data_IF_465462017109
#
_entry.id   IF_465462017109
#
_cell.length_a   1.000
_cell.length_b   1.000
_cell.length_c   1.000
_cell.angle_alpha   90.00
_cell.angle_beta   90.00
_cell.angle_gamma   90.00
#
_symmetry.space_group_name_H-M   'P 1'
#
loop_
_entity.id
_entity.type
_entity.pdbx_description
1 polymer ?
#
# COMPACT_ATOMS: atom_id res chain seq x y z
N UNK A 1 -7.64 -5.81 -13.39
CA UNK A 1 -8.18 -4.75 -12.94
C UNK A 1 -9.94 -4.51 -13.31
N UNK A 2 -10.28 -4.26 -12.24
CA UNK A 2 -11.76 -4.18 -12.59
C UNK A 2 -12.13 -2.77 -12.40
N UNK A 3 -13.09 -2.38 -12.89
CA UNK A 3 -13.48 -0.73 -13.08
C UNK A 3 -14.67 -0.98 -12.92
N UNK A 4 -15.69 0.09 -13.03
CA UNK A 4 -16.69 0.32 -12.56
C UNK A 4 -17.18 1.50 -13.02
N UNK A 5 -17.76 1.67 -14.40
CA UNK A 5 -18.07 2.74 -14.97
C UNK A 5 -19.69 3.30 -14.73
N UNK A 6 -20.27 4.38 -13.84
CA UNK A 6 -20.88 4.87 -13.51
C UNK A 6 -21.91 5.70 -14.08
N UNK A 7 -21.23 6.30 -14.98
CA UNK A 7 -21.36 7.37 -16.22
C UNK A 7 -22.61 6.71 -17.20
N UNK A 8 -22.91 5.17 -17.21
CA UNK A 8 -23.73 4.54 -17.74
C UNK A 8 -24.95 4.06 -16.87
N UNK A 9 -26.08 3.32 -17.70
CA UNK A 9 -26.71 3.23 -16.87
C UNK A 9 -27.68 1.75 -17.26
N UNK A 10 -27.45 0.95 -17.11
CA UNK A 10 -27.08 0.62 -15.07
C UNK A 10 -25.20 0.70 -15.72
N UNK A 11 -24.55 0.98 -14.46
CA UNK A 11 -23.34 1.07 -14.71
C UNK A 11 -22.57 -0.12 -14.90
N UNK A 12 -21.55 -0.05 -15.76
CA UNK A 12 -20.69 -1.11 -16.02
C UNK A 12 -19.69 -1.79 -15.59
N UNK A 13 -19.18 -3.13 -15.40
CA UNK A 13 -18.17 -3.74 -14.82
C UNK A 13 -17.59 -3.67 -16.26
N UNK A 14 -16.35 -3.59 -16.18
CA UNK A 14 -15.23 -3.84 -17.31
C UNK A 14 -14.10 -4.65 -16.53
N UNK A 15 -13.22 -5.91 -16.96
CA UNK A 15 -12.29 -6.14 -17.00
C UNK A 15 -11.21 -5.82 -17.83
N UNK A 16 -10.17 -5.52 -16.93
CA UNK A 16 -8.93 -4.49 -17.48
C UNK A 16 -7.65 -5.53 -17.31
N UNK A 17 -7.05 -6.06 -17.88
CA UNK A 17 -5.81 -6.93 -17.81
C UNK A 17 -5.15 -6.30 -17.17
N UNK A 18 -4.14 -7.17 -16.44
CA UNK A 18 -2.95 -6.64 -15.86
C UNK A 18 -1.76 -7.36 -16.34
N UNK A 19 -0.76 -6.85 -16.65
CA UNK A 19 0.45 -7.93 -16.87
C UNK A 19 0.54 -8.67 -15.95
N UNK A 20 1.44 -9.81 -16.49
CA UNK A 20 1.35 -11.22 -15.88
C UNK A 20 2.89 -10.87 -14.83
N UNK A 21 3.69 -9.81 -14.83
CA UNK A 21 5.15 -9.18 -13.80
C UNK A 21 4.27 -8.46 -12.90
N UNK A 22 3.24 -7.91 -12.91
CA UNK A 22 2.56 -7.60 -11.20
C UNK A 22 1.88 -8.73 -10.29
N UNK A 23 1.83 -9.91 -11.11
CA UNK A 23 1.05 -11.23 -10.51
C UNK A 23 -0.18 -10.70 -9.51
N UNK A 24 -0.85 -11.84 -8.84
CA UNK A 24 -1.53 -11.51 -7.46
C UNK A 24 -1.34 -10.88 -6.56
N UNK A 25 -1.74 -9.65 -6.01
CA UNK A 25 -1.42 -9.10 -5.03
C UNK A 25 -2.29 -8.84 -4.28
N UNK A 26 -2.27 -9.08 -2.70
CA UNK A 26 -3.50 -8.85 -1.66
C UNK A 26 -2.48 -7.85 -0.71
N UNK A 27 -2.79 -6.81 0.20
CA UNK A 27 -2.67 -5.94 1.29
C UNK A 27 -2.05 -5.21 1.01
N UNK A 28 -2.12 -4.75 -0.56
CA UNK A 28 -1.38 -3.35 -0.91
C UNK A 28 -2.10 -2.53 -0.49
N UNK A 29 -1.56 -1.12 -1.41
CA UNK A 29 -2.49 0.11 -1.88
C UNK A 29 -2.54 0.25 -3.39
N UNK A 30 -3.77 0.49 -3.68
CA UNK A 30 -3.72 1.50 -5.16
C UNK A 30 -4.41 2.76 -5.00
N UNK A 31 -3.35 4.00 -5.42
CA UNK A 31 -3.74 5.57 -4.71
C UNK A 31 -3.94 6.01 -6.41
N UNK A 32 -4.80 6.72 -6.50
CA UNK A 32 -4.79 7.27 -7.85
C UNK A 32 -3.96 9.07 -7.39
N UNK A 33 -3.74 9.37 -8.61
CA UNK A 33 -2.76 10.73 -8.43
C UNK A 33 -3.04 11.12 -9.47
N UNK A 34 -3.57 12.30 -9.48
CA UNK A 34 -4.29 13.91 -10.64
C UNK A 34 -3.02 14.12 -11.19
N UNK A 35 -2.36 13.61 -12.21
CA UNK A 35 -1.12 13.62 -12.85
C UNK A 35 -1.59 13.76 -14.38
N UNK A 36 -1.32 14.45 -15.28
CA UNK A 36 -1.70 14.10 -16.72
C UNK A 36 -3.34 14.62 -17.18
N UNK A 37 -4.00 14.02 -18.08
CA UNK A 37 -5.49 14.38 -18.37
C UNK A 37 -6.52 13.84 -17.33
N UNK A 38 -5.73 12.70 -16.77
CA UNK A 38 -7.00 11.42 -16.36
C UNK A 38 -6.30 11.13 -15.11
N UNK A 39 -5.09 11.22 -15.01
CA UNK A 39 -4.40 10.17 -13.56
C UNK A 39 -3.43 9.30 -14.09
N UNK A 40 -2.83 8.83 -12.64
CA UNK A 40 -2.68 7.75 -13.22
C UNK A 40 -3.10 6.83 -11.57
N UNK A 41 -2.69 5.76 -11.47
CA UNK A 41 -2.87 4.71 -10.13
C UNK A 41 -1.60 4.23 -10.04
N UNK A 42 -0.98 4.10 -9.00
CA UNK A 42 0.01 4.18 -8.31
C UNK A 42 -0.08 2.76 -7.26
N UNK A 43 0.09 1.46 -8.00
CA UNK A 43 0.23 0.56 -6.97
C UNK A 43 1.50 0.02 -5.77
N UNK A 44 1.58 0.36 -4.40
CA UNK A 44 1.89 0.05 -3.73
C UNK A 44 2.11 -0.62 -2.28
N UNK A 45 3.42 -1.35 -2.30
CA UNK A 45 3.36 -2.63 -1.55
C UNK A 45 2.65 -3.92 -1.33
N UNK A 46 2.49 -4.56 -0.56
CA UNK A 46 1.14 -5.67 -0.61
C UNK A 46 2.26 -6.97 -0.72
N UNK A 47 1.35 -7.82 -0.83
CA UNK A 47 2.07 -9.07 -0.94
C UNK A 47 1.46 -10.51 -2.12
N UNK A 48 2.17 -11.21 -2.06
CA UNK A 48 2.17 -11.94 -3.37
C UNK A 48 2.57 -13.52 -2.82
N UNK A 49 1.16 -14.63 -2.83
CA UNK A 49 1.34 -15.63 -2.87
C UNK A 49 2.68 -16.88 -3.39
N UNK A 50 3.62 -17.64 -2.56
CA UNK A 50 4.45 -17.93 -3.11
C UNK A 50 3.77 -19.75 -3.65
N UNK A 51 2.76 -19.83 -2.91
CA UNK A 51 1.99 -21.84 -3.17
C UNK A 51 1.35 -21.81 -3.91
N UNK A 52 0.97 -20.75 -5.20
CA UNK A 52 -0.51 -20.72 -5.58
C UNK A 52 -0.95 -22.64 -5.48
N UNK A 53 -1.92 -22.96 -4.81
CA UNK A 53 -3.31 -23.92 -4.76
C UNK A 53 -4.37 -23.52 -5.62
N UNK A 54 -4.42 -24.68 -6.62
CA UNK A 54 -5.95 -24.96 -7.17
C UNK A 54 -7.28 -23.77 -6.22
N UNK A 55 -7.48 -23.31 -7.26
CA UNK A 55 -8.66 -22.49 -6.74
C UNK A 55 -9.74 -22.94 -5.42
N UNK A 56 -9.71 -22.58 -4.64
CA UNK A 56 -11.05 -23.27 -3.59
C UNK A 56 -10.01 -24.17 -2.50
N UNK A 57 -9.18 -24.35 -2.66
CA UNK A 57 -8.01 -25.26 -1.51
C UNK A 57 -7.63 -24.44 -0.35
N UNK A 58 -7.82 -24.73 0.75
CA UNK A 58 -7.38 -23.98 1.94
C UNK A 58 -6.07 -24.24 2.25
N UNK A 59 -5.66 -23.13 2.26
CA UNK A 59 -3.68 -23.23 3.27
C UNK A 59 -3.60 -23.10 4.43
N UNK A 60 -3.61 -23.97 5.35
CA UNK A 60 -3.32 -23.22 6.68
C UNK A 60 -2.20 -22.11 6.34
N UNK A 61 -2.19 -21.49 7.56
CA UNK A 61 -1.20 -20.63 7.34
C UNK A 61 -0.34 -19.83 5.95
N UNK A 62 -1.56 -19.34 5.38
CA UNK A 62 -1.01 -19.18 4.16
C UNK A 62 -0.31 -18.08 3.97
N UNK A 63 -0.51 -17.21 4.66
CA UNK A 63 0.01 -15.57 5.03
C UNK A 63 1.64 -16.05 5.31
N UNK A 64 1.45 -16.73 5.96
CA UNK A 64 3.52 -17.14 6.74
C UNK A 64 4.07 -17.37 5.11
N UNK A 65 3.59 -17.80 4.57
CA UNK A 65 4.41 -17.91 3.28
C UNK A 65 5.12 -17.09 2.16
N UNK A 66 3.43 -16.13 2.34
CA UNK A 66 3.80 -14.75 1.07
C UNK A 66 5.08 -13.96 1.24
N UNK A 67 5.32 -13.55 -0.29
CA UNK A 67 6.50 -12.35 0.08
C UNK A 67 5.84 -11.35 -0.32
N UNK A 68 6.45 -10.34 0.49
CA UNK A 68 6.12 -8.92 0.04
C UNK A 68 7.31 -8.57 -1.09
N UNK A 69 6.15 -7.51 -1.87
CA UNK A 69 6.59 -6.84 -2.83
C UNK A 69 7.71 -5.98 -2.48
N UNK A 70 8.98 -5.85 -3.18
CA UNK A 70 10.41 -5.03 -3.18
C UNK A 70 9.40 -3.34 -3.51
N UNK A 71 9.75 -2.60 -2.31
CA UNK A 71 9.31 -1.12 -2.53
C UNK A 71 10.44 -0.20 -3.29
N UNK A 72 11.52 -1.26 -3.70
CA UNK A 72 12.05 -0.45 -4.81
C UNK A 72 12.03 -0.19 -6.09
N UNK A 73 10.54 -0.89 -6.47
CA UNK A 73 9.62 -0.34 -7.87
C UNK A 73 8.33 -0.33 -7.11
N UNK A 74 7.51 1.06 -7.95
CA UNK A 74 5.79 0.70 -8.04
C UNK A 74 5.47 0.48 -9.71
N UNK A 75 4.54 -0.15 -9.22
CA UNK A 75 3.89 -0.37 -10.75
C UNK A 75 2.64 0.93 -10.69
N UNK A 76 2.66 1.81 -11.80
CA UNK A 76 1.91 2.37 -11.93
C UNK A 76 1.20 2.62 -13.80
N UNK A 77 -0.37 2.76 -13.66
CA UNK A 77 -1.20 1.85 -14.61
C UNK A 77 -1.89 4.05 -14.86
N UNK A 78 -1.24 4.11 -16.28
CA UNK A 78 -1.69 5.50 -16.83
C UNK A 78 -3.10 5.19 -17.45
N UNK A 79 -4.32 6.17 -16.51
CA UNK A 79 -5.92 6.15 -17.54
C UNK A 79 -5.94 6.46 -18.27
N UNK A 80 -5.23 7.20 -18.99
CA UNK A 80 -5.62 7.86 -20.17
C UNK A 80 -5.02 6.54 -21.57
N UNK A 81 -4.03 6.06 -21.41
CA UNK A 81 -3.45 5.50 -22.22
C UNK A 81 -3.41 3.95 -22.45
N UNK A 82 -4.13 3.49 -20.99
CA UNK A 82 -4.73 2.29 -20.39
C UNK A 82 -3.28 1.13 -20.25
N UNK A 83 -1.82 1.52 -20.51
CA UNK A 83 -0.83 1.06 -19.81
C UNK A 83 -0.16 1.37 -18.59
N UNK A 84 0.70 -0.24 -18.70
CA UNK A 84 1.06 -0.40 -17.08
C UNK A 84 2.73 -0.14 -17.37
N UNK A 85 3.35 0.66 -16.31
CA UNK A 85 4.79 0.69 -16.10
C UNK A 85 5.55 0.51 -14.61
N UNK A 86 6.55 -0.32 -15.02
CA UNK A 86 7.15 -0.41 -13.55
C UNK A 86 8.04 0.86 -13.47
N UNK A 87 7.73 0.98 -12.74
CA UNK A 87 8.85 2.31 -12.58
C UNK A 87 9.49 2.04 -10.81
N UNK A 88 11.15 2.28 -11.30
CA UNK A 88 12.06 2.50 -10.27
C UNK A 88 11.70 3.68 -9.37
N UNK A 89 12.01 2.88 -7.89
CA UNK A 89 11.66 4.07 -6.62
C UNK A 89 13.34 4.42 -6.61
N UNK A 90 13.17 5.02 -5.65
CA UNK A 90 14.67 5.50 -5.13
C UNK A 90 14.46 6.27 -3.45
N UNK A 91 15.46 6.39 -2.75
CA UNK A 91 15.56 6.78 -1.33
C UNK A 91 16.44 7.81 -1.02
N UNK A 92 16.33 7.97 0.29
CA UNK A 92 18.08 8.81 0.66
C UNK A 92 18.90 7.71 1.18
N UNK A 93 18.95 7.86 2.21
CA UNK A 93 19.91 6.36 2.53
C UNK A 93 19.51 5.30 2.56
N UNK A 94 18.07 5.11 2.56
CA UNK A 94 17.37 3.86 2.59
C UNK A 94 16.07 3.71 1.93
N UNK A 95 15.34 2.53 1.37
CA UNK A 95 14.20 2.30 1.17
C UNK A 95 13.15 1.86 2.26
N UNK A 96 11.69 1.66 2.12
CA UNK A 96 11.24 0.89 3.00
C UNK A 96 11.17 -0.56 2.43
N UNK A 97 11.47 -1.60 3.74
CA UNK A 97 11.30 -2.80 3.50
C UNK A 97 9.99 -3.21 2.83
N UNK A 98 9.96 -4.16 2.05
CA UNK A 98 8.97 -4.48 1.37
C UNK A 98 7.37 -5.15 2.40
N UNK A 99 6.44 -4.87 2.58
CA UNK A 99 5.67 -4.63 3.71
C UNK A 99 4.01 -4.70 3.06
N UNK A 100 3.49 -5.14 3.72
CA UNK A 100 1.71 -5.11 3.45
C UNK A 100 0.78 -5.25 4.96
N UNK A 101 -0.68 -4.77 4.15
CA UNK A 101 -1.58 -4.22 5.63
C UNK A 101 -1.23 -3.07 6.10
N UNK A 102 -0.40 -1.95 5.37
CA UNK A 102 -0.33 -0.91 5.10
C UNK A 102 -1.57 -0.09 5.26
N UNK A 103 -1.76 1.07 5.30
CA UNK A 103 -2.32 2.16 5.09
C UNK A 103 -1.60 3.42 4.11
N UNK A 104 -2.40 3.72 3.50
CA UNK A 104 -1.52 5.09 2.62
C UNK A 104 -2.60 6.04 2.45
N UNK A 105 -1.95 7.01 2.38
CA UNK A 105 -2.40 9.01 2.05
C UNK A 105 -1.90 9.36 1.35
N UNK A 106 -2.48 10.21 -0.08
CA UNK A 106 -1.85 10.79 -0.71
C UNK A 106 -2.02 12.08 -0.66
N UNK A 107 -0.82 12.91 -0.17
CA UNK A 107 -1.17 14.62 -0.05
C UNK A 107 -0.82 15.43 -1.47
N UNK A 108 -1.21 15.86 -1.60
CA UNK A 108 -0.90 17.03 -2.74
C UNK A 108 0.01 18.48 -2.37
N UNK A 109 0.92 18.39 -2.87
CA UNK A 109 1.74 19.81 -2.47
C UNK A 109 1.15 20.98 -2.71
N UNK A 110 1.22 22.42 -2.06
CA UNK A 110 0.32 23.50 -1.95
C UNK A 110 0.54 24.02 -3.79
N UNK A 111 1.54 23.68 -4.19
CA UNK A 111 1.28 24.39 -5.47
C UNK A 111 0.91 23.20 -7.24
N UNK A 112 0.79 21.99 -6.13
CA UNK A 112 0.43 21.01 -7.10
C UNK A 112 1.11 20.30 -8.20
N UNK A 113 2.72 20.86 -7.76
CA UNK A 113 3.55 19.99 -8.61
C UNK A 113 4.21 18.60 -8.15
N UNK A 114 3.80 18.57 -7.26
CA UNK A 114 4.07 17.36 -6.67
C UNK A 114 2.89 16.66 -5.41
N UNK A 115 3.11 15.44 -5.93
CA UNK A 115 2.11 14.29 -4.53
C UNK A 115 3.17 13.44 -3.72
N UNK A 116 2.88 13.47 -2.26
CA UNK A 116 3.09 12.68 -1.30
C UNK A 116 2.67 11.66 -1.07
N UNK A 117 2.80 10.17 -1.11
CA UNK A 117 2.01 9.57 -0.91
C UNK A 117 2.60 8.88 0.56
N UNK A 118 1.82 9.16 1.72
CA UNK A 118 1.84 8.41 2.98
C UNK A 118 1.93 6.80 3.02
N UNK A 119 2.84 6.21 3.53
CA UNK A 119 3.03 5.24 3.41
C UNK A 119 3.17 4.55 4.79
N UNK A 120 2.16 4.33 6.11
CA UNK A 120 2.02 4.54 7.41
C UNK A 120 2.55 2.47 7.23
N UNK A 121 3.24 2.53 8.34
CA UNK A 121 3.69 1.00 9.64
C UNK A 121 3.46 -0.17 8.17
N UNK A 122 2.58 -0.83 8.79
CA UNK A 122 2.40 -2.38 8.55
C UNK A 122 3.59 -3.38 8.38
N UNK A 123 3.18 -4.56 7.97
CA UNK A 123 4.00 -6.18 8.23
C UNK A 123 4.84 -6.72 7.37
N UNK A 124 6.12 -6.86 7.83
CA UNK A 124 6.98 -7.53 6.67
C UNK A 124 7.03 -8.81 6.85
N UNK A 125 6.49 -9.35 7.78
CA UNK A 125 6.49 -10.84 7.52
C UNK A 125 5.59 -11.36 8.63
N UNK A 126 5.05 -12.63 8.39
CA UNK A 126 3.98 -12.97 9.24
C UNK A 126 4.35 -14.29 9.72
N UNK A 127 5.38 -14.94 9.17
CA UNK A 127 5.88 -16.22 9.73
C UNK A 127 6.93 -16.18 11.26
N UNK A 128 7.46 -15.02 11.36
CA UNK A 128 8.22 -14.74 12.41
C UNK A 128 7.97 -12.92 12.41
N UNK A 129 6.81 -12.79 13.18
CA UNK A 129 6.02 -11.33 13.14
C UNK A 129 6.39 -10.07 13.07
N UNK A 130 7.09 -9.72 11.92
CA UNK A 130 7.78 -8.02 11.70
C UNK A 130 7.31 -6.98 11.19
N UNK A 131 6.25 -6.29 12.15
CA UNK A 131 5.74 -5.40 11.98
C UNK A 131 6.78 -3.78 11.77
N UNK A 132 6.11 -2.74 11.52
CA UNK A 132 6.87 -1.40 11.47
C UNK A 132 5.70 -0.57 12.20
N UNK A 133 6.62 0.42 12.76
CA UNK A 133 5.93 1.58 13.38
C UNK A 133 6.40 2.94 12.57
N UNK A 134 6.62 2.87 11.50
CA UNK A 134 8.05 4.15 10.32
C UNK A 134 6.34 4.67 10.02
N UNK A 135 6.75 5.85 9.31
CA UNK A 135 5.97 6.17 8.16
C UNK A 135 7.15 7.00 7.33
N UNK A 136 6.99 6.85 5.82
CA UNK A 136 7.39 6.84 4.55
C UNK A 136 6.83 7.85 4.22
N UNK A 137 7.16 8.66 2.74
CA UNK A 137 6.78 9.13 1.90
C UNK A 137 7.41 9.20 0.79
N UNK A 138 6.80 8.06 -0.44
CA UNK A 138 6.64 8.26 -1.93
C UNK A 138 6.56 9.47 -2.67
N UNK A 139 6.94 10.59 -2.91
CA UNK A 139 7.08 11.43 -4.16
C UNK A 139 6.79 11.48 -5.30
N UNK A 140 6.02 11.95 -5.78
CA UNK A 140 5.98 11.70 -7.23
C UNK A 140 6.14 13.56 -7.79
N UNK A 141 6.76 13.58 -8.89
CA UNK A 141 7.09 12.65 -9.83
C UNK A 141 8.51 11.93 -9.79
N UNK A 142 9.28 12.55 -8.55
CA UNK A 142 10.55 11.79 -8.22
C UNK A 142 10.61 10.78 -7.72
N UNK A 143 9.43 9.97 -7.87
CA UNK A 143 10.17 8.39 -6.99
C UNK A 143 10.36 8.29 -6.18
N UNK A 144 10.56 9.82 -5.04
CA UNK A 144 11.68 9.33 -3.68
C UNK A 144 10.98 8.57 -2.51
N UNK A 145 11.42 7.88 -1.85
CA UNK A 145 11.36 7.93 -0.41
C UNK A 145 11.89 8.75 0.88
N UNK A 146 11.20 8.89 1.54
CA UNK A 146 11.74 9.88 2.73
C UNK A 146 10.91 9.40 3.60
N UNK A 147 11.82 8.70 4.41
CA UNK A 147 11.68 8.20 6.56
C UNK A 147 10.92 9.65 6.79
N UNK A 148 9.83 9.77 7.51
CA UNK A 148 9.97 11.02 8.20
C UNK A 148 9.16 11.09 9.30
N UNK A 149 8.83 9.38 10.07
CA UNK A 149 8.73 9.52 11.57
C UNK A 149 9.18 7.18 11.66
N UNK A 150 9.82 7.42 13.16
CA UNK A 150 9.36 6.11 13.37
C UNK A 150 9.79 6.24 14.57
N UNK A 151 8.81 4.79 15.20
CA UNK A 151 9.14 4.74 16.79
C UNK A 151 9.25 2.92 16.73
N UNK A 152 9.53 2.66 17.82
CA UNK A 152 10.01 1.09 18.40
C UNK A 152 8.42 0.72 18.37
N UNK A 153 7.86 -0.84 18.22
CA UNK A 153 6.60 -1.42 18.04
C UNK A 153 6.11 -1.36 16.32
N UNK A 154 5.09 -1.90 16.21
CA UNK A 154 4.40 -1.84 15.04
C UNK A 154 2.91 -2.33 15.16
N UNK A 155 2.23 -2.17 14.00
CA UNK A 155 0.91 -1.81 13.32
C UNK A 155 0.94 -2.15 12.14
N UNK A 156 -0.27 -3.07 12.03
CA UNK A 156 -0.89 -3.37 10.57
C UNK A 156 -1.94 -3.58 10.71
N UNK A 157 -2.57 -3.37 9.57
CA UNK A 157 -4.37 -3.64 9.39
C UNK A 157 -4.84 -2.64 9.89
N UNK A 158 -4.63 -1.77 9.66
CA UNK A 158 -5.54 0.06 10.34
C UNK A 158 -5.86 0.55 9.29
N UNK A 159 -6.39 1.49 9.22
CA UNK A 159 -6.66 2.79 8.73
C UNK A 159 -6.48 3.98 8.95
N UNK A 160 -6.51 4.75 7.73
CA UNK A 160 -5.71 6.32 7.83
C UNK A 160 -6.52 7.50 6.69
N UNK A 161 -6.35 8.37 7.31
CA UNK A 161 -6.75 9.68 6.62
C UNK A 161 -6.48 10.98 6.49
N UNK A 162 -6.28 12.19 5.68
CA UNK A 162 -5.81 13.18 5.71
C UNK A 162 -6.63 13.91 6.60
N UNK A 163 -6.87 14.58 7.45
CA UNK A 163 -8.03 16.10 8.18
C UNK A 163 -7.35 17.17 8.13
N UNK A 164 -7.43 18.21 7.16
CA UNK A 164 -6.28 19.19 7.20
C UNK A 164 -5.01 19.39 7.11
N UNK A 165 -4.32 19.63 8.31
CA UNK A 165 -2.63 19.34 8.69
C UNK A 165 -2.47 17.73 9.07
N UNK A 166 -3.46 17.54 9.29
CA UNK A 166 -3.68 16.27 10.45
C UNK A 166 -3.60 14.59 9.80
N UNK A 167 -2.92 13.79 10.17
CA UNK A 167 -2.79 12.31 9.80
C UNK A 167 -3.25 12.04 10.80
N UNK A 168 -4.92 10.71 10.61
CA UNK A 168 -5.70 10.33 11.57
C UNK A 168 -5.58 8.81 11.53
N UNK A 169 -4.54 8.29 12.03
CA UNK A 169 -4.72 6.67 11.54
C UNK A 169 -5.42 5.98 13.17
N UNK A 170 -6.31 5.06 12.24
CA UNK A 170 -7.17 4.36 13.84
C UNK A 170 -7.20 2.79 13.22
N UNK A 171 -6.91 2.07 14.59
CA UNK A 171 -7.18 0.26 14.69
C UNK A 171 -5.60 -0.52 14.37
N UNK A 172 -5.39 -1.33 13.70
CA UNK A 172 -4.46 -2.53 13.38
C UNK A 172 -4.61 -3.36 14.30
N UNK A 173 -3.29 -4.02 14.30
CA UNK A 173 -2.73 -5.42 15.08
C UNK A 173 -1.81 -4.85 15.53
N UNK A 174 -1.57 -4.57 16.82
CA UNK A 174 -0.04 -4.46 17.47
C UNK A 174 0.97 -6.06 17.74
N UNK A 175 2.03 -5.73 17.56
CA UNK A 175 3.11 -7.05 17.79
C UNK A 175 3.66 -7.17 19.28
N UNK A 176 3.16 -6.47 20.33
CA UNK A 176 3.85 -6.59 21.52
C UNK A 176 2.48 -6.89 22.32
N UNK A 177 2.97 -6.96 23.89
CA UNK A 177 2.04 -7.81 24.65
C UNK A 177 1.34 -6.95 25.55
N UNK A 178 1.53 -5.58 25.55
CA UNK A 178 1.16 -4.27 25.71
C UNK A 178 -0.06 -3.77 25.16
N UNK A 179 -0.27 -4.20 23.86
CA UNK A 179 -1.18 -4.20 22.77
C UNK A 179 -2.56 -4.44 23.69
N UNK A 180 -3.57 -3.46 22.84
CA UNK A 180 -5.10 -3.32 23.35
C UNK A 180 -5.49 -4.22 22.82
N UNK A 181 -6.39 -5.10 23.76
CA UNK A 181 -6.84 -6.58 23.25
C UNK A 181 -8.53 -6.22 23.49
N UNK A 182 -9.87 -7.10 23.07
CA UNK A 182 -10.76 -6.93 23.25
C UNK A 182 -11.47 -6.41 24.51
N UNK A 183 -11.10 -6.28 25.29
CA UNK A 183 -10.86 -6.15 27.43
C UNK A 183 -10.05 -4.61 27.37
N UNK A 184 -8.98 -4.39 26.50
CA UNK A 184 -8.72 -3.12 27.36
C UNK A 184 -7.94 -2.41 25.83
N UNK A 185 -8.19 -0.78 25.73
CA UNK A 185 -7.31 0.28 24.77
C UNK A 185 -5.81 -0.38 25.24
N UNK A 186 -4.98 0.07 24.09
CA UNK A 186 -3.44 0.04 24.05
C UNK A 186 -3.23 1.07 24.71
N UNK A 187 -2.20 0.81 25.68
CA UNK A 187 -1.88 1.99 26.63
C UNK A 187 -0.17 2.65 26.16
N UNK A 188 -0.32 2.57 24.99
CA UNK A 188 1.41 2.78 24.48
C UNK A 188 1.34 4.58 23.93
#
# INVERSE_FOLDING_TARGET
MLQLDTNTAPPTLTNISVPNYIGPRMNGAIIHVPVGEKGVLVQIAGQVPQDPTTFGTPILKANEKNTNIDNKFVDIYDIETGFWFRQQTFGGPEIPSGRSDICTVPVAAPDGSSYNIFVIAGIQTYDNVVAHEDMWVLTIPTFQWVQVHTRPGGVFGHTCHAVGENLIVVGGMQTDDKAGNVTNCSVS
#
